data_IF_646497880406
#
_entry.id   IF_646497880406
#
_cell.length_a   1.000
_cell.length_b   1.000
_cell.length_c   1.000
_cell.angle_alpha   90.00
_cell.angle_beta   90.00
_cell.angle_gamma   90.00
#
_symmetry.space_group_name_H-M   'P 1'
#
loop_
_entity.id
_entity.type
_entity.pdbx_description
1 polymer ?
#
# COMPACT_ATOMS: atom_id res chain seq x y z
N UNK A 1 -31.29 -32.53 -30.30
CA UNK A 1 -30.66 -31.21 -30.04
C UNK A 1 -30.52 -30.21 -28.35
N UNK A 2 -31.49 -30.32 -27.57
CA UNK A 2 -32.10 -29.47 -26.58
C UNK A 2 -31.03 -30.09 -25.42
N UNK A 3 -30.74 -30.73 -25.43
CA UNK A 3 -29.79 -30.99 -23.86
C UNK A 3 -28.35 -30.66 -24.07
N UNK A 4 -27.45 -30.60 -25.04
CA UNK A 4 -26.46 -30.15 -24.69
C UNK A 4 -26.43 -28.92 -25.09
N UNK A 5 -27.26 -28.04 -25.80
CA UNK A 5 -27.43 -26.65 -25.65
C UNK A 5 -27.85 -26.36 -24.21
N UNK A 6 -28.81 -27.03 -23.84
CA UNK A 6 -29.38 -26.30 -22.15
C UNK A 6 -27.58 -26.61 -21.36
N UNK A 7 -26.73 -27.73 -21.57
CA UNK A 7 -25.82 -27.79 -20.68
C UNK A 7 -24.74 -26.80 -20.87
N UNK A 8 -24.17 -26.69 -22.37
CA UNK A 8 -23.30 -25.03 -22.53
C UNK A 8 -24.05 -24.17 -22.16
N UNK A 9 -24.72 -23.13 -21.89
CA UNK A 9 -25.98 -22.11 -21.36
C UNK A 9 -25.99 -21.93 -19.62
N UNK A 10 -26.07 -23.38 -19.51
CA UNK A 10 -25.64 -23.37 -17.72
C UNK A 10 -24.18 -22.85 -17.37
N UNK A 11 -23.28 -24.01 -18.28
CA UNK A 11 -21.66 -23.33 -17.94
C UNK A 11 -21.20 -22.36 -18.19
N UNK A 12 -21.62 -21.78 -19.82
CA UNK A 12 -21.22 -19.98 -19.74
C UNK A 12 -22.11 -19.32 -18.63
N UNK A 13 -22.95 -20.00 -18.13
CA UNK A 13 -23.88 -18.68 -16.93
C UNK A 13 -22.77 -18.81 -15.99
N UNK A 14 -22.19 -19.97 -15.02
CA UNK A 14 -21.85 -20.82 -13.72
C UNK A 14 -20.49 -19.91 -14.27
N UNK A 15 -20.08 -20.16 -14.97
CA UNK A 15 -18.53 -19.23 -15.52
C UNK A 15 -18.46 -17.87 -15.29
N UNK A 16 -19.46 -17.12 -15.99
CA UNK A 16 -19.53 -15.76 -15.79
C UNK A 16 -20.14 -15.35 -13.95
N UNK A 17 -21.16 -16.19 -14.02
CA UNK A 17 -21.06 -15.80 -12.01
C UNK A 17 -19.87 -15.75 -11.94
N UNK A 18 -19.14 -16.38 -11.90
CA UNK A 18 -17.97 -17.47 -11.00
C UNK A 18 -16.71 -16.38 -11.25
N UNK A 19 -16.47 -15.66 -12.35
CA UNK A 19 -15.75 -14.54 -13.04
C UNK A 19 -16.38 -13.39 -12.07
N UNK A 20 -17.44 -12.84 -12.14
CA UNK A 20 -17.88 -12.03 -11.25
C UNK A 20 -18.05 -11.64 -9.77
N UNK A 21 -18.48 -13.34 -8.83
CA UNK A 21 -18.23 -12.84 -7.37
C UNK A 21 -16.18 -12.63 -7.74
N UNK A 22 -15.90 -13.08 -8.15
CA UNK A 22 -14.43 -12.88 -8.09
C UNK A 22 -13.45 -10.93 -8.16
N UNK A 23 -14.28 -10.85 -9.25
CA UNK A 23 -14.31 -9.61 -9.21
C UNK A 23 -15.07 -8.35 -8.28
N UNK A 24 -16.04 -9.32 -7.83
CA UNK A 24 -16.38 -8.06 -6.52
C UNK A 24 -15.76 -8.46 -4.89
N UNK A 25 -15.21 -9.46 -5.09
CA UNK A 25 -14.46 -9.37 -3.95
C UNK A 25 -12.97 -8.67 -4.17
N UNK A 26 -12.57 -8.15 -5.14
CA UNK A 26 -11.72 -8.05 -6.42
C UNK A 26 -11.92 -6.42 -5.20
N UNK A 27 -12.79 -5.67 -5.73
CA UNK A 27 -13.11 -4.37 -5.36
C UNK A 27 -13.14 -4.20 -3.91
N UNK A 28 -13.91 -5.04 -3.50
CA UNK A 28 -14.10 -5.25 -1.95
C UNK A 28 -12.51 -4.62 -1.19
N UNK A 29 -11.82 -5.56 -1.85
CA UNK A 29 -10.04 -5.75 -1.36
C UNK A 29 -9.69 -4.16 -1.58
N UNK A 30 -9.78 -3.91 -2.84
CA UNK A 30 -9.45 -2.42 -2.99
C UNK A 30 -10.13 -1.44 -2.14
N UNK A 31 -11.12 -1.18 -2.22
CA UNK A 31 -12.18 -0.37 -0.96
C UNK A 31 -11.73 -0.49 -0.16
N UNK A 32 -10.97 -1.55 0.67
CA UNK A 32 -10.51 -1.74 2.05
C UNK A 32 -8.59 -1.04 1.78
N UNK A 33 -8.12 -1.52 1.34
CA UNK A 33 -6.93 -0.73 0.68
C UNK A 33 -6.63 0.98 0.26
N UNK A 34 -7.80 1.52 -0.03
CA UNK A 34 -8.26 2.77 -0.30
C UNK A 34 -8.32 3.46 1.02
N UNK A 35 -9.15 2.99 1.99
CA UNK A 35 -9.80 3.48 3.23
C UNK A 35 -8.55 2.71 4.24
N UNK A 36 -7.46 2.25 4.05
CA UNK A 36 -6.33 2.29 4.84
C UNK A 36 -5.48 3.04 4.81
N UNK A 37 -5.22 3.51 3.65
CA UNK A 37 -4.28 5.05 3.35
C UNK A 37 -4.85 6.27 3.71
N UNK A 38 -6.55 6.61 3.78
CA UNK A 38 -6.97 7.55 4.23
C UNK A 38 -6.89 7.50 6.31
N UNK A 39 -6.56 6.15 6.44
CA UNK A 39 -6.88 5.79 7.88
C UNK A 39 -5.66 6.13 8.36
N UNK A 40 -4.34 5.70 8.47
CA UNK A 40 -3.15 6.18 8.73
C UNK A 40 -2.97 7.07 10.07
N UNK A 41 -3.68 8.05 10.44
CA UNK A 41 -3.68 8.88 11.54
C UNK A 41 -4.13 7.96 13.02
N UNK A 42 -5.37 6.79 12.68
CA UNK A 42 -6.16 6.11 13.83
C UNK A 42 -4.87 5.04 13.91
N UNK A 43 -4.39 4.45 15.31
CA UNK A 43 -3.97 2.96 14.97
C UNK A 43 -4.60 1.93 15.38
N UNK A 44 -6.11 2.23 15.99
CA UNK A 44 -6.71 0.57 16.44
C UNK A 44 -7.71 0.72 14.37
N UNK A 45 -8.11 1.89 14.38
CA UNK A 45 -8.72 1.58 12.88
C UNK A 45 -8.12 1.15 12.07
N UNK A 46 -6.22 1.60 12.08
CA UNK A 46 -5.59 1.03 10.89
C UNK A 46 -5.70 -0.64 11.30
N UNK A 47 -5.26 -0.67 12.62
CA UNK A 47 -5.01 -1.98 12.70
C UNK A 47 -6.37 -3.04 12.56
N UNK A 48 -7.33 -2.53 12.49
CA UNK A 48 -8.84 -3.63 11.82
C UNK A 48 -8.73 -3.93 10.79
N UNK A 49 -8.88 -2.59 10.14
CA UNK A 49 -8.80 -2.22 8.49
C UNK A 49 -8.16 -3.24 8.09
N UNK A 50 -6.40 -2.97 8.67
CA UNK A 50 -5.52 -4.11 7.92
C UNK A 50 -5.59 -5.61 7.95
N UNK A 51 -5.97 -6.03 8.87
CA UNK A 51 -6.57 -7.51 9.41
C UNK A 51 -7.57 -7.80 8.71
N UNK A 52 -8.52 -6.90 7.87
CA UNK A 52 -9.47 -6.88 7.20
C UNK A 52 -9.14 -7.39 6.06
N UNK A 53 -8.46 -6.00 5.50
CA UNK A 53 -8.11 -6.34 4.15
C UNK A 53 -6.92 -7.66 3.94
N UNK A 54 -5.99 -8.04 4.76
CA UNK A 54 -5.27 -9.33 4.97
C UNK A 54 -6.33 -10.47 4.84
N UNK A 55 -7.18 -10.87 5.65
CA UNK A 55 -8.34 -11.75 5.54
C UNK A 55 -8.70 -11.72 4.14
N UNK A 56 -9.53 -10.54 3.41
CA UNK A 56 -9.84 -10.85 1.80
C UNK A 56 -8.71 -10.80 1.07
N UNK A 57 -7.59 -10.23 0.97
CA UNK A 57 -6.07 -10.62 0.30
C UNK A 57 -6.07 -12.73 0.38
N UNK A 58 -6.11 -13.13 1.54
CA UNK A 58 -5.97 -14.44 1.63
C UNK A 58 -7.14 -15.44 0.93
N UNK A 59 -8.40 -14.97 0.52
CA UNK A 59 -9.61 -15.31 0.47
C UNK A 59 -9.18 -15.30 -1.08
N UNK A 60 -9.07 -13.74 -1.57
CA UNK A 60 -8.87 -13.47 -2.82
C UNK A 60 -7.53 -14.47 -3.46
N UNK A 61 -6.70 -14.41 -2.27
CA UNK A 61 -5.64 -15.81 -3.89
C UNK A 61 -6.30 -17.19 -3.53
N UNK A 62 -7.02 -17.81 -2.53
CA UNK A 62 -7.73 -18.88 -2.61
C UNK A 62 -8.49 -18.94 -4.09
N UNK A 63 -9.42 -17.44 -4.31
CA UNK A 63 -10.39 -17.97 -5.41
C UNK A 63 -9.37 -17.54 -6.79
N UNK A 64 -8.69 -17.31 -6.65
CA UNK A 64 -7.15 -17.02 -8.04
C UNK A 64 -6.81 -18.39 -7.92
N UNK A 65 -6.48 -19.04 -7.01
CA UNK A 65 -5.85 -20.33 -7.46
C UNK A 65 -7.02 -21.29 -8.13
N UNK A 66 -8.38 -21.52 -7.40
CA UNK A 66 -9.45 -21.79 -8.28
C UNK A 66 -9.96 -21.63 -9.62
N UNK A 67 -9.30 -20.43 -9.88
CA UNK A 67 -9.81 -19.54 -11.17
C UNK A 67 -8.90 -20.22 -11.99
N UNK A 68 -7.64 -20.52 -11.81
CA UNK A 68 -6.40 -20.91 -12.50
C UNK A 68 -6.85 -22.48 -12.93
N UNK A 69 -7.51 -23.20 -12.31
CA UNK A 69 -7.65 -24.44 -12.55
C UNK A 69 -8.87 -24.64 -13.45
N UNK A 70 -9.45 -24.02 -13.45
CA UNK A 70 -11.37 -23.54 -13.95
C UNK A 70 -10.91 -22.79 -15.61
N UNK A 71 -10.05 -21.85 -15.33
CA UNK A 71 -9.27 -21.58 -17.01
C UNK A 71 -8.41 -21.89 -17.90
N UNK A 72 -7.55 -23.07 -17.15
CA UNK A 72 -6.68 -23.84 -18.17
C UNK A 72 -6.95 -24.25 -19.33
N UNK A 73 -8.25 -24.73 -19.55
CA UNK A 73 -9.19 -25.45 -20.63
C UNK A 73 -9.77 -24.51 -21.29
N UNK A 74 -9.82 -23.46 -20.99
CA UNK A 74 -10.31 -22.22 -22.05
C UNK A 74 -9.94 -20.92 -21.81
N UNK A 75 -9.31 -20.80 -23.29
CA UNK A 75 -8.59 -19.52 -23.87
C UNK A 75 -9.73 -18.26 -23.27
N UNK A 76 -10.87 -17.78 -23.34
CA UNK A 76 -11.52 -16.96 -23.00
C UNK A 76 -11.48 -16.83 -21.76
N UNK A 77 -11.12 -17.27 -20.56
CA UNK A 77 -11.21 -17.26 -19.66
C UNK A 77 -9.93 -16.95 -18.66
N UNK A 78 -9.01 -17.88 -19.69
CA UNK A 78 -7.45 -17.61 -19.02
C UNK A 78 -6.97 -15.45 -19.64
N UNK A 79 -8.04 -15.04 -20.63
CA UNK A 79 -7.89 -13.90 -20.90
C UNK A 79 -8.24 -12.89 -19.82
N UNK A 80 -9.14 -13.50 -18.90
CA UNK A 80 -10.05 -12.89 -17.82
C UNK A 80 -9.49 -12.89 -16.82
N UNK A 81 -8.93 -13.94 -16.53
CA UNK A 81 -8.12 -14.39 -15.67
C UNK A 81 -6.60 -13.45 -15.56
N UNK A 82 -6.24 -12.90 -16.66
CA UNK A 82 -4.85 -12.39 -16.63
C UNK A 82 -4.65 -11.21 -16.11
N UNK A 83 -6.25 -10.62 -16.44
CA UNK A 83 -7.03 -9.22 -15.97
C UNK A 83 -7.06 -8.95 -14.85
N UNK A 84 -7.70 -9.77 -13.94
CA UNK A 84 -7.86 -10.12 -12.68
C UNK A 84 -6.58 -10.54 -11.85
N UNK A 85 -5.81 -11.23 -12.23
CA UNK A 85 -4.16 -11.20 -11.60
C UNK A 85 -3.54 -10.09 -11.51
N UNK A 86 -3.66 -8.73 -12.53
CA UNK A 86 -2.77 -7.87 -12.94
C UNK A 86 -3.39 -6.58 -12.04
N UNK A 87 -4.72 -6.80 -12.45
CA UNK A 87 -5.56 -6.10 -11.03
C UNK A 87 -5.23 -6.11 -9.34
N UNK A 88 -5.28 -7.66 -9.34
CA UNK A 88 -4.83 -8.21 -8.01
C UNK A 88 -3.24 -8.04 -7.64
N UNK A 89 -2.44 -7.93 -7.97
CA UNK A 89 -0.96 -7.31 -8.08
C UNK A 89 -1.13 -6.35 -7.59
N UNK A 90 -1.54 -5.42 -8.03
CA UNK A 90 -1.70 -3.98 -8.26
C UNK A 90 -2.29 -3.28 -7.07
N UNK A 91 -3.20 -4.04 -6.56
CA UNK A 91 -4.19 -3.93 -5.15
C UNK A 91 -3.06 -4.63 -3.75
N UNK A 92 -2.29 -5.60 -4.27
CA UNK A 92 -1.65 -6.11 -3.43
C UNK A 92 -0.14 -5.26 -3.04
N UNK A 93 0.04 -4.66 -3.97
CA UNK A 93 1.41 -4.09 -3.97
C UNK A 93 0.96 -2.54 -2.83
N UNK A 94 -0.07 -1.92 -3.07
CA UNK A 94 -0.80 -1.22 -2.67
C UNK A 94 -0.68 -1.33 -1.04
N UNK A 95 -1.27 -3.03 -0.69
CA UNK A 95 -2.07 -3.16 0.66
C UNK A 95 -0.21 -2.79 1.40
N UNK A 96 0.74 -4.12 0.58
CA UNK A 96 2.22 -3.80 1.16
C UNK A 96 2.87 -2.81 1.54
N UNK A 97 2.83 -1.42 0.53
CA UNK A 97 2.84 -0.58 0.29
C UNK A 97 2.37 0.44 1.88
N UNK A 98 1.00 0.34 2.17
CA UNK A 98 0.62 0.63 3.42
C UNK A 98 1.08 0.00 5.05
N UNK A 99 1.16 -1.30 4.57
CA UNK A 99 1.92 -2.18 5.09
C UNK A 99 2.78 -1.52 6.40
N UNK A 100 3.87 -1.36 5.20
CA UNK A 100 5.50 -1.17 5.40
C UNK A 100 5.73 0.67 6.11
N UNK A 101 4.70 1.39 5.15
CA UNK A 101 4.70 2.45 5.85
C UNK A 101 4.46 2.63 7.05
N UNK A 102 2.97 1.77 7.71
CA UNK A 102 2.43 2.05 9.41
C UNK A 102 3.84 1.13 10.14
N UNK A 103 4.54 0.10 9.53
CA UNK A 103 5.70 -0.47 10.01
C UNK A 103 6.91 -0.01 10.67
N UNK A 104 6.94 1.14 9.69
CA UNK A 104 8.04 2.04 9.48
C UNK A 104 7.83 3.12 10.42
N UNK A 105 6.51 4.05 10.83
CA UNK A 105 6.32 4.84 11.59
C UNK A 105 5.97 4.68 12.89
N UNK A 106 5.63 3.22 13.11
CA UNK A 106 5.46 2.58 14.67
C UNK A 106 6.87 2.53 14.99
N UNK A 107 7.60 1.85 14.28
CA UNK A 107 9.40 1.82 14.64
C UNK A 107 10.15 2.97 14.46
N UNK A 108 9.81 4.38 14.39
CA UNK A 108 10.24 5.45 14.39
C UNK A 108 9.94 5.80 15.82
N UNK A 109 8.88 6.11 15.82
CA UNK A 109 8.05 6.40 17.24
C UNK A 109 8.69 5.20 18.76
N UNK A 110 8.65 4.22 18.09
CA UNK A 110 9.37 3.42 19.33
C UNK A 110 10.34 3.96 19.77
N UNK A 111 11.37 3.98 18.55
CA UNK A 111 12.87 4.80 18.76
C UNK A 111 12.36 6.03 19.96
N UNK A 112 11.82 6.86 19.19
CA UNK A 112 11.71 8.35 19.84
C UNK A 112 11.32 8.10 21.26
N UNK A 113 10.10 7.07 21.49
CA UNK A 113 10.09 6.94 22.82
C UNK A 113 11.41 6.33 23.65
N UNK A 114 12.29 5.10 23.24
CA UNK A 114 13.47 4.71 23.91
C UNK A 114 14.74 6.11 24.04
N UNK A 115 14.91 7.05 22.78
CA UNK A 115 15.72 7.98 23.19
C UNK A 115 15.32 9.32 24.18
N UNK A 116 13.97 9.20 24.18
CA UNK A 116 13.32 9.69 25.22
C UNK A 116 13.55 9.48 26.64
N UNK A 117 13.01 8.33 27.11
CA UNK A 117 13.60 7.66 28.26
C UNK A 117 14.89 7.28 28.66
N UNK A 118 16.17 7.53 27.48
CA UNK A 118 17.24 7.38 27.82
C UNK A 118 17.73 8.92 28.22
N UNK A 119 17.42 9.80 27.51
CA UNK A 119 17.71 11.32 27.88
C UNK A 119 16.93 11.11 29.41
N UNK A 120 15.84 10.98 29.61
CA UNK A 120 15.53 11.06 31.28
C UNK A 120 16.23 10.34 32.35
N UNK A 121 16.75 9.24 31.87
CA UNK A 121 17.86 8.13 32.86
C UNK A 121 18.88 8.87 32.66
N UNK A 122 19.45 9.92 32.22
CA UNK A 122 20.95 10.36 31.94
C UNK A 122 20.64 11.58 32.94
N UNK A 123 19.60 12.38 32.34
CA UNK A 123 19.24 13.58 33.51
C UNK A 123 19.02 13.03 34.90
N UNK A 124 18.66 12.18 35.21
CA UNK A 124 18.52 11.29 36.59
C UNK A 124 19.91 11.49 37.17
N UNK A 125 20.80 10.64 36.20
CA UNK A 125 21.90 10.41 36.84
C UNK A 125 22.77 11.94 37.47
N UNK A 126 22.61 12.86 36.76
CA UNK A 126 23.29 14.13 36.84
C UNK A 126 22.55 14.87 38.02
N UNK A 127 21.31 14.41 38.59
CA UNK A 127 20.90 15.10 39.56
C UNK A 127 20.91 14.67 40.62
N UNK A 128 21.60 13.26 40.71
CA UNK A 128 21.90 12.37 41.99
C UNK A 128 22.86 13.03 42.80
N UNK A 129 23.40 14.32 43.01
CA UNK A 129 23.83 15.05 43.37
C UNK A 129 23.20 16.18 44.64
N UNK A 130 21.71 15.60 44.49
CA UNK A 130 20.64 16.28 45.92
C UNK A 130 19.97 15.88 46.15
N UNK A 131 19.03 15.67 47.13
CA UNK A 131 17.90 15.45 47.93
C UNK A 131 17.03 14.17 47.63
N UNK A 132 16.99 13.73 49.33
CA UNK A 132 15.99 12.29 49.19
C UNK A 132 14.92 12.76 49.33
N UNK A 133 13.86 12.99 47.57
CA UNK A 133 12.74 13.01 47.31
C UNK A 133 11.72 12.09 46.90
N UNK A 134 11.78 11.17 47.59
CA UNK A 134 10.70 9.53 47.53
C UNK A 134 9.59 9.73 46.38
N UNK A 135 8.58 11.10 46.78
CA UNK A 135 7.45 11.17 46.03
C UNK A 135 8.19 11.45 44.30
N UNK A 136 8.76 11.78 44.36
CA UNK A 136 10.06 11.87 42.89
C UNK A 136 10.27 10.59 42.19
N UNK A 137 10.76 9.90 43.16
CA UNK A 137 11.15 8.22 42.73
C UNK A 137 9.90 7.39 42.15
N UNK A 138 8.84 7.69 42.89
CA UNK A 138 7.44 6.86 42.66
C UNK A 138 6.82 7.21 41.79
N UNK A 139 6.61 8.83 41.05
CA UNK A 139 6.67 9.19 39.40
C UNK A 139 7.53 8.59 38.88
N UNK A 140 8.56 8.84 38.66
CA UNK A 140 9.41 8.25 37.80
C UNK A 140 9.42 6.40 37.59
N UNK A 141 9.29 6.01 38.79
CA UNK A 141 9.03 4.62 38.34
C UNK A 141 7.43 4.10 37.45
N UNK A 142 6.49 5.11 37.82
CA UNK A 142 4.86 5.09 37.24
C UNK A 142 5.32 5.54 35.75
N UNK A 143 6.08 6.43 35.52
CA UNK A 143 6.25 6.92 34.18
C UNK A 143 7.12 6.02 33.14
N UNK A 144 8.12 4.79 33.63
CA UNK A 144 8.95 4.15 33.24
C UNK A 144 7.68 2.88 32.95
N UNK A 145 7.27 2.70 33.96
CA UNK A 145 6.08 1.86 33.96
C UNK A 145 5.56 1.70 32.56
N UNK A 146 4.42 2.98 32.24
CA UNK A 146 4.01 3.55 31.21
C UNK A 146 4.19 3.40 30.02
N UNK A 147 5.76 4.21 29.78
CA UNK A 147 6.33 3.74 28.79
C UNK A 147 6.63 2.17 28.35
N UNK A 148 6.77 1.94 29.31
CA UNK A 148 7.28 -0.09 29.22
C UNK A 148 6.13 -0.34 28.22
N UNK A 149 5.14 -0.48 28.93
CA UNK A 149 3.62 -0.77 28.52
C UNK A 149 3.65 -0.14 26.92
N UNK A 150 3.60 1.24 26.89
CA UNK A 150 3.11 1.63 25.70
C UNK A 150 3.96 0.90 24.24
N UNK A 151 5.56 0.60 24.70
CA UNK A 151 6.32 0.11 23.84
C UNK A 151 5.94 -1.27 23.58
N UNK A 152 5.35 -2.21 24.52
CA UNK A 152 5.56 -3.49 24.08
C UNK A 152 3.84 -3.74 23.51
N UNK A 153 2.77 -2.58 23.89
CA UNK A 153 1.54 -2.54 22.68
C UNK A 153 2.15 -2.39 21.25
N UNK A 154 2.87 -1.48 21.31
CA UNK A 154 3.80 -1.01 19.90
C UNK A 154 4.64 -1.96 19.14
N UNK A 155 5.33 -2.81 19.98
CA UNK A 155 6.09 -3.96 19.64
C UNK A 155 5.09 -4.81 18.58
N UNK A 156 4.04 -5.47 19.50
CA UNK A 156 3.16 -6.02 19.40
C UNK A 156 2.20 -5.71 18.18
N UNK A 157 1.80 -4.62 18.05
CA UNK A 157 0.94 -4.32 16.45
C UNK A 157 2.46 -4.27 15.19
N UNK A 158 3.46 -4.03 15.39
CA UNK A 158 4.65 -3.80 14.81
C UNK A 158 4.97 -5.83 14.01
N UNK A 159 4.69 -6.43 14.85
CA UNK A 159 5.09 -7.91 15.21
C UNK A 159 4.01 -8.22 13.98
N UNK A 160 2.85 -7.79 14.91
CA UNK A 160 1.45 -8.40 13.28
C UNK A 160 1.73 -8.03 12.42
N UNK A 161 1.82 -6.68 11.83
CA UNK A 161 2.32 -6.19 10.54
C UNK A 161 3.33 -6.73 9.73
N UNK A 162 4.47 -6.88 10.51
CA UNK A 162 6.00 -8.09 9.81
C UNK A 162 5.28 -9.44 9.42
N UNK A 163 4.44 -9.81 10.42
CA UNK A 163 3.73 -11.14 10.07
C UNK A 163 3.03 -10.96 8.56
N UNK A 164 2.07 -10.01 8.58
CA UNK A 164 1.14 -9.61 8.05
C UNK A 164 1.95 -9.42 6.23
N UNK A 165 2.79 -8.52 6.22
CA UNK A 165 4.12 -8.48 4.77
C UNK A 165 4.36 -9.33 4.58
N UNK A 166 4.75 -10.95 5.64
CA UNK A 166 5.03 -12.05 5.00
C UNK A 166 4.29 -12.41 4.62
N UNK A 167 2.86 -12.89 4.60
CA UNK A 167 1.59 -13.02 4.54
C UNK A 167 1.63 -12.48 2.86
N UNK A 168 1.69 -11.17 2.35
CA UNK A 168 1.32 -11.05 1.05
C UNK A 168 2.33 -11.31 0.33
N UNK A 169 3.60 -11.65 0.79
CA UNK A 169 4.98 -11.79 0.14
C UNK A 169 4.63 -13.25 -0.25
N UNK A 170 3.98 -14.29 0.31
CA UNK A 170 3.41 -15.67 0.48
C UNK A 170 2.68 -15.67 -0.81
N UNK A 171 1.51 -14.89 -0.80
CA UNK A 171 0.77 -14.42 -2.14
C UNK A 171 1.41 -14.00 -3.35
N UNK A 172 2.11 -13.52 -3.00
CA UNK A 172 2.74 -12.76 -4.62
C UNK A 172 3.84 -14.04 -5.22
N UNK A 173 4.62 -15.16 -3.94
CA UNK A 173 5.18 -15.90 -4.26
C UNK A 173 3.95 -17.08 -5.07
N UNK A 174 2.70 -17.15 -4.68
CA UNK A 174 1.77 -18.44 -5.52
C UNK A 174 1.36 -17.76 -6.36
N UNK A 175 1.25 -16.18 -6.86
CA UNK A 175 0.86 -15.68 -8.32
C UNK A 175 2.25 -15.97 -9.17
N UNK A 176 3.11 -15.77 -8.84
CA UNK A 176 4.36 -16.04 -9.54
C UNK A 176 4.64 -17.15 -10.27
N UNK A 177 4.18 -18.37 -9.36
CA UNK A 177 4.10 -19.72 -9.80
C UNK A 177 2.59 -19.93 -10.98
N UNK A 178 1.92 -19.41 -10.49
CA UNK A 178 0.60 -19.26 -11.47
C UNK A 178 1.01 -18.42 -12.87
N UNK A 179 1.83 -17.14 -13.03
CA UNK A 179 3.05 -16.92 -14.38
C UNK A 179 3.65 -17.70 -15.05
N UNK A 180 4.55 -18.50 -14.40
CA UNK A 180 5.35 -18.88 -14.81
C UNK A 180 5.03 -20.24 -15.24
N UNK A 181 3.76 -21.31 -14.99
CA UNK A 181 3.46 -22.33 -15.91
C UNK A 181 2.22 -21.70 -17.12
N UNK A 182 2.51 -20.81 -17.92
CA UNK A 182 1.95 -20.07 -18.66
C UNK A 182 2.49 -20.12 -20.13
N UNK A 183 3.22 -19.99 -20.19
CA UNK A 183 4.28 -20.83 -21.36
C UNK A 183 4.03 -19.92 -22.69
N UNK A 184 3.03 -19.62 -22.82
CA UNK A 184 2.51 -18.42 -24.26
C UNK A 184 2.39 -16.73 -24.05
N UNK A 185 3.17 -16.31 -24.89
CA UNK A 185 3.07 -14.69 -24.75
C UNK A 185 3.64 -14.07 -23.33
N UNK A 186 4.65 -14.24 -22.80
CA UNK A 186 5.58 -12.91 -22.34
C UNK A 186 6.02 -12.12 -23.15
N UNK A 187 5.10 -10.61 -23.20
CA UNK A 187 5.19 -9.44 -23.65
C UNK A 187 4.76 -8.19 -22.86
N UNK A 188 4.33 -8.45 -21.45
CA UNK A 188 3.86 -7.61 -20.94
C UNK A 188 4.33 -7.41 -19.21
N UNK A 189 5.11 -8.46 -19.45
CA UNK A 189 6.10 -8.54 -17.98
C UNK A 189 7.53 -7.65 -17.88
N UNK A 190 8.25 -7.62 -19.13
CA UNK A 190 9.29 -6.81 -19.28
C UNK A 190 8.82 -5.28 -19.17
N UNK A 191 8.21 -4.65 -19.38
CA UNK A 191 7.79 -2.91 -19.37
C UNK A 191 7.70 -2.60 -18.17
N UNK A 192 7.10 -3.55 -16.83
CA UNK A 192 6.35 -3.62 -15.78
C UNK A 192 7.23 -3.77 -14.48
N UNK A 193 8.44 -4.77 -14.50
CA UNK A 193 8.92 -5.66 -13.77
C UNK A 193 10.50 -4.27 -13.96
N UNK A 194 11.33 -3.81 -14.64
CA UNK A 194 11.91 -2.92 -14.40
C UNK A 194 11.81 -1.86 -13.68
N UNK A 195 10.30 -1.05 -13.45
CA UNK A 195 10.33 -0.01 -12.80
C UNK A 195 10.17 -1.11 -11.18
N UNK A 196 10.13 -1.84 -11.01
CA UNK A 196 10.07 -2.51 -9.40
C UNK A 196 10.86 -3.04 -8.40
N UNK A 197 12.32 -2.95 -9.29
CA UNK A 197 13.81 -3.19 -8.59
C UNK A 197 14.89 -1.47 -9.16
N UNK A 198 14.26 -0.43 -9.19
CA UNK A 198 15.64 0.41 -9.13
C UNK A 198 14.49 1.17 -8.36
N UNK A 199 14.89 1.58 -6.85
CA UNK A 199 14.46 2.58 -5.97
C UNK A 199 13.90 1.96 -5.12
N UNK A 200 14.61 0.75 -4.21
CA UNK A 200 14.58 0.51 -2.62
C UNK A 200 16.18 1.20 -1.97
N UNK A 201 15.95 2.40 -2.27
CA UNK A 201 17.07 3.66 -1.07
C UNK A 201 16.60 4.91 -1.55
N UNK A 202 16.72 5.28 -0.33
CA UNK A 202 16.48 7.25 0.01
C UNK A 202 14.93 7.29 0.38
N UNK A 203 14.48 6.59 1.39
CA UNK A 203 13.63 6.89 2.17
C UNK A 203 13.70 7.71 3.17
N UNK A 204 15.07 8.77 2.97
CA UNK A 204 15.61 10.06 3.68
C UNK A 204 15.96 11.15 2.83
N UNK A 205 15.39 11.17 1.32
CA UNK A 205 15.18 12.04 0.88
C UNK A 205 14.02 13.17 1.04
N UNK A 206 13.05 12.26 1.46
CA UNK A 206 11.26 12.75 1.01
C UNK A 206 10.84 13.72 1.33
N UNK A 207 12.09 14.50 2.86
CA UNK A 207 11.76 15.65 2.93
C UNK A 207 12.37 17.23 2.34
N UNK A 208 13.51 16.58 1.85
CA UNK A 208 13.97 17.88 0.80
C UNK A 208 13.65 17.93 0.06
N UNK A 209 13.31 16.94 -0.58
CA UNK A 209 12.63 16.88 -2.32
C UNK A 209 11.07 17.49 -2.55
N UNK A 210 9.94 17.39 -1.48
CA UNK A 210 9.11 18.35 -1.52
C UNK A 210 9.30 19.79 -1.63
N UNK A 211 10.33 19.99 -1.01
CA UNK A 211 10.26 21.96 -1.17
C UNK A 211 10.88 22.10 -2.84
N UNK A 212 12.05 21.22 -3.06
CA UNK A 212 12.34 21.30 -4.72
C UNK A 212 11.67 21.27 -5.86
N UNK A 213 10.61 20.18 -5.35
CA UNK A 213 9.69 19.86 -6.55
C UNK A 213 8.46 21.19 -6.76
N UNK A 214 8.24 21.11 -5.59
CA UNK A 214 7.23 22.70 -5.86
C UNK A 214 7.82 24.47 -5.82
N UNK A 215 9.38 24.48 -6.43
CA UNK A 215 10.30 25.68 -6.76
C UNK A 215 9.73 25.36 -8.10
N UNK A 216 10.38 24.18 -9.12
CA UNK A 216 9.88 23.36 -10.00
C UNK A 216 9.00 23.65 -10.67
N UNK A 217 7.79 23.19 -10.28
CA UNK A 217 6.59 23.46 -10.81
C UNK A 217 5.96 24.84 -10.58
N UNK A 218 6.37 25.79 -9.72
CA UNK A 218 5.78 27.22 -9.88
C UNK A 218 7.18 27.91 -10.82
N UNK A 219 8.07 27.74 -11.58
CA UNK A 219 8.55 28.04 -12.28
C UNK A 219 7.92 27.62 -13.75
N UNK A 220 7.45 26.34 -13.78
CA UNK A 220 6.80 26.15 -14.86
C UNK A 220 5.18 26.23 -14.86
N UNK A 221 4.85 26.78 -14.54
CA UNK A 221 3.21 27.54 -14.05
C UNK A 221 3.73 28.53 -14.79
N UNK A 222 4.78 29.51 -14.51
CA UNK A 222 4.69 31.03 -14.77
C UNK A 222 5.34 30.71 -16.00
N UNK A 223 5.67 30.18 -16.33
CA UNK A 223 6.28 29.88 -18.12
C UNK A 223 5.08 29.15 -18.88
N UNK A 224 4.06 28.62 -18.36
CA UNK A 224 2.51 28.41 -18.93
C UNK A 224 1.83 29.45 -19.18
N UNK A 225 2.00 30.36 -18.29
CA UNK A 225 1.52 31.16 -18.02
C UNK A 225 1.80 32.55 -19.05
N UNK A 226 3.04 32.69 -19.09
CA UNK A 226 3.63 34.04 -19.89
C UNK A 226 3.28 33.42 -21.77
N UNK A 227 3.25 32.16 -22.07
CA UNK A 227 2.75 31.35 -23.15
C UNK A 227 1.43 31.53 -23.52
N UNK A 228 0.65 31.49 -22.57
CA UNK A 228 -0.90 31.90 -22.90
C UNK A 228 -0.94 33.02 -23.06
N UNK A 229 -0.03 34.41 -22.60
CA UNK A 229 -0.24 35.41 -22.30
C UNK A 229 0.46 36.15 -24.05
N UNK A 230 1.02 35.89 -24.38
CA UNK A 230 1.82 35.78 -25.57
C UNK A 230 0.49 35.31 -26.88
N UNK A 231 0.34 34.10 -26.34
CA UNK A 231 -1.05 33.87 -27.61
C UNK A 231 -2.23 34.73 -27.41
N UNK A 232 -2.38 35.46 -26.48
CA UNK A 232 -3.49 36.31 -26.66
C UNK A 232 -3.17 37.95 -27.44
N UNK A 233 -1.73 37.79 -27.24
CA UNK A 233 -1.10 39.76 -27.43
C UNK A 233 -1.10 39.20 -29.28
N UNK A 234 -1.00 38.30 -29.78
CA UNK A 234 -0.98 37.62 -30.93
C UNK A 234 -2.25 37.67 -31.93
N UNK A 235 -3.00 37.22 -31.05
CA UNK A 235 -4.18 36.94 -31.51
C UNK A 235 -5.30 38.61 -31.55
N UNK A 236 -4.86 39.18 -30.48
CA UNK A 236 -5.30 40.64 -30.40
C UNK A 236 -4.71 41.46 -31.56
N UNK A 237 -3.45 41.30 -31.82
CA UNK A 237 -2.35 41.84 -32.60
C UNK A 237 -2.95 41.92 -34.14
N UNK A 238 -3.22 40.37 -34.39
CA UNK A 238 -3.84 40.11 -35.55
C UNK A 238 -5.05 40.54 -36.09
N UNK A 239 -6.23 40.78 -34.89
CA UNK A 239 -7.63 41.35 -35.07
C UNK A 239 -7.39 42.54 -35.23
N UNK A 240 -6.42 43.08 -34.32
CA UNK A 240 -6.30 44.94 -34.35
C UNK A 240 -5.75 45.31 -36.18
N UNK A 241 -4.61 44.72 -36.19
CA UNK A 241 -3.95 45.04 -38.02
C UNK A 241 -5.18 44.36 -39.28
N UNK A 242 -5.77 43.47 -38.91
CA UNK A 242 -7.42 43.01 -40.05
C UNK A 242 -8.32 44.07 -39.79
N UNK A 243 -8.80 45.14 -39.03
CA UNK A 243 -9.09 45.86 -38.33
C UNK A 243 -8.83 47.41 -39.55
#
# INVERSE_FOLDING_TARGET
MTKRMKRLKTWQRLSRDRYRMKSEQLQHLDSFVSRLTESEQCREHFNELAHKAQMLSKETNQLMKQLVQLSNANRSLRIHRERLQNEYIGVLNRLQGCQRRAAQTEKASMRQIRDAAEQDAEASKRMEEDANDHERQIQRQRQQQINLNEIKERQQALQQLEQDIGDVNQIFADLARIVHDQGDMVDSIEANVEHAQIHVEQGASNLQQAVYYNQKARQKKMLLFAFIVILFLIIGLTIYLAR
#
